data_IF_044984622648
#
_entry.id   IF_044984622648
#
_cell.length_a   1.000
_cell.length_b   1.000
_cell.length_c   1.000
_cell.angle_alpha   90.00
_cell.angle_beta   90.00
_cell.angle_gamma   90.00
#
_symmetry.space_group_name_H-M   'P 1'
#
loop_
_entity.id
_entity.type
_entity.pdbx_description
1 polymer ?
#
# COMPACT_ATOMS: atom_id res chain seq x y z
N UNK A 1 41.03 -30.65 -1.73
CA UNK A 1 39.42 -30.81 -2.57
C UNK A 1 38.13 -30.51 -1.96
N UNK A 2 37.84 -29.14 -2.08
CA UNK A 2 36.24 -28.83 -1.33
C UNK A 2 35.15 -28.69 -2.33
N UNK A 3 34.15 -29.60 -2.26
CA UNK A 3 33.09 -29.72 -3.36
C UNK A 3 32.19 -29.00 -2.50
N UNK A 4 31.62 -28.05 -3.08
CA UNK A 4 30.55 -26.73 -3.71
C UNK A 4 29.31 -27.86 -3.70
N UNK A 5 28.31 -27.79 -2.45
CA UNK A 5 27.09 -28.21 -3.32
C UNK A 5 26.52 -27.32 -3.53
N UNK A 6 25.80 -27.16 -4.69
CA UNK A 6 24.65 -26.19 -5.15
C UNK A 6 23.01 -26.45 -4.07
N UNK A 7 22.36 -25.04 -3.83
CA UNK A 7 21.16 -25.04 -3.30
C UNK A 7 20.55 -25.93 -4.18
N UNK A 8 19.54 -26.72 -3.87
CA UNK A 8 17.86 -27.14 -4.40
C UNK A 8 17.12 -25.68 -4.95
N UNK A 9 16.93 -26.33 -6.33
CA UNK A 9 15.82 -24.88 -7.15
C UNK A 9 14.81 -24.93 -6.47
N UNK A 10 14.23 -24.13 -5.88
CA UNK A 10 13.02 -24.37 -5.12
C UNK A 10 11.83 -24.36 -6.52
N UNK A 11 11.15 -24.65 -7.03
CA UNK A 11 10.61 -24.45 -8.53
C UNK A 11 9.54 -23.32 -7.69
N UNK A 12 9.86 -22.23 -8.42
CA UNK A 12 8.74 -20.86 -8.92
C UNK A 12 7.75 -21.18 -9.32
N UNK A 13 6.37 -21.42 -8.57
CA UNK A 13 5.03 -21.25 -8.79
C UNK A 13 5.11 -20.25 -9.65
N UNK A 14 4.43 -20.65 -10.94
CA UNK A 14 4.68 -19.71 -11.96
C UNK A 14 3.02 -18.31 -11.53
N UNK A 15 3.75 -17.63 -11.21
CA UNK A 15 2.93 -16.46 -11.05
C UNK A 15 2.29 -16.04 -12.51
N UNK A 16 1.58 -16.15 -13.15
CA UNK A 16 1.11 -15.68 -14.37
C UNK A 16 1.35 -14.25 -14.52
N UNK A 17 2.49 -13.89 -15.41
CA UNK A 17 3.01 -12.85 -15.66
C UNK A 17 2.09 -11.95 -16.78
N UNK A 18 1.24 -10.94 -15.85
CA UNK A 18 0.41 -9.81 -16.41
C UNK A 18 -0.47 -9.26 -15.83
N UNK A 19 0.07 -8.74 -14.71
CA UNK A 19 -0.65 -7.60 -13.40
C UNK A 19 0.26 -7.12 -13.09
N UNK A 20 0.41 -5.41 -13.36
CA UNK A 20 2.08 -4.69 -13.00
C UNK A 20 0.86 -4.12 -11.48
N UNK A 21 -0.11 -4.71 -11.33
CA UNK A 21 -0.46 -4.36 -10.28
C UNK A 21 -1.72 -5.14 -9.14
N UNK A 22 -1.16 -5.37 -7.83
CA UNK A 22 -2.14 -6.16 -7.45
C UNK A 22 -3.14 -5.98 -7.07
N UNK A 23 -4.59 -6.34 -7.20
CA UNK A 23 -6.08 -6.68 -7.30
C UNK A 23 -6.01 -6.77 -5.74
N UNK A 24 -7.26 -6.16 -5.49
CA UNK A 24 -7.77 -6.52 -3.63
C UNK A 24 -8.42 -8.12 -3.93
N UNK A 25 -8.40 -9.19 -5.12
CA UNK A 25 -8.87 -10.36 -5.13
C UNK A 25 -7.62 -10.61 -4.74
N UNK A 26 -6.60 -10.41 -5.55
CA UNK A 26 -5.25 -11.01 -5.03
C UNK A 26 -4.63 -11.35 -3.57
N UNK A 27 -4.79 -10.20 -3.32
CA UNK A 27 -4.27 -9.90 -1.46
C UNK A 27 -5.52 -11.04 -0.82
N UNK A 28 -6.47 -10.85 -1.03
CA UNK A 28 -7.91 -11.81 -0.36
C UNK A 28 -7.39 -12.91 -0.77
N UNK A 29 -7.26 -13.49 -1.78
CA UNK A 29 -6.99 -14.84 -2.26
C UNK A 29 -5.61 -15.48 -1.35
N UNK A 30 -4.36 -14.59 -1.48
CA UNK A 30 -2.94 -14.89 -0.80
C UNK A 30 -3.58 -15.02 0.67
N UNK A 31 -4.54 -14.41 1.45
CA UNK A 31 -4.90 -14.16 2.75
C UNK A 31 -5.08 -15.81 2.77
N UNK A 32 -6.44 -16.07 2.26
CA UNK A 32 -7.36 -17.20 2.48
C UNK A 32 -6.26 -18.64 1.92
N UNK A 33 -5.29 -18.58 1.18
CA UNK A 33 -4.08 -19.48 1.17
C UNK A 33 -3.37 -19.85 2.53
N UNK A 34 -3.26 -18.36 3.09
CA UNK A 34 -2.12 -18.00 3.87
C UNK A 34 -3.02 -18.62 5.70
N UNK A 35 -4.39 -18.42 5.66
CA UNK A 35 -4.85 -18.98 6.69
C UNK A 35 -5.09 -20.30 6.52
N UNK A 36 -4.91 -21.24 5.62
CA UNK A 36 -5.54 -22.65 5.32
C UNK A 36 -4.04 -23.89 5.28
N UNK A 37 -2.65 -22.51 5.37
CA UNK A 37 -1.44 -23.53 5.73
C UNK A 37 -0.75 -23.22 6.86
N UNK A 38 -1.08 -22.92 7.92
CA UNK A 38 -0.55 -22.38 9.06
C UNK A 38 -1.10 -23.54 10.16
N UNK A 39 -1.07 -24.23 10.57
CA UNK A 39 -1.43 -25.00 11.84
C UNK A 39 -1.46 -24.88 13.32
N UNK A 40 -1.14 -23.41 13.44
CA UNK A 40 -1.20 -22.60 14.86
C UNK A 40 -2.55 -21.57 14.73
N UNK A 41 -2.68 -21.23 13.47
CA UNK A 41 -3.75 -20.31 13.73
C UNK A 41 -5.37 -20.64 14.09
N UNK A 42 -5.62 -20.25 15.38
CA UNK A 42 -6.45 -20.48 16.39
C UNK A 42 -7.07 -19.17 15.80
N UNK A 43 -8.71 -19.61 15.38
CA UNK A 43 -9.29 -17.94 15.17
C UNK A 43 -9.02 -17.30 15.98
N UNK A 44 -7.96 -16.00 15.93
CA UNK A 44 -7.99 -15.02 16.50
C UNK A 44 -9.79 -14.62 16.53
N UNK A 45 -10.18 -14.58 17.74
CA UNK A 45 -11.43 -13.83 18.26
C UNK A 45 -10.87 -12.38 17.60
N UNK A 46 -11.61 -11.72 16.43
CA UNK A 46 -11.90 -10.38 15.57
C UNK A 46 -12.03 -10.14 17.19
N UNK A 47 -10.98 -8.86 17.76
CA UNK A 47 -11.43 -8.14 18.72
C UNK A 47 -11.67 -6.75 17.67
N UNK A 48 -12.98 -6.78 17.49
CA UNK A 48 -13.61 -5.63 16.72
C UNK A 48 -12.90 -4.50 17.37
N UNK A 49 -11.99 -3.79 16.97
CA UNK A 49 -11.53 -2.50 17.09
C UNK A 49 -12.96 -1.76 17.71
N UNK A 50 -12.64 -1.45 18.84
CA UNK A 50 -13.83 -0.48 20.18
C UNK A 50 -13.97 0.59 19.32
N UNK A 51 -15.32 0.84 18.58
CA UNK A 51 -15.18 2.18 18.43
C UNK A 51 -15.45 3.23 19.42
N UNK A 52 -14.31 4.08 19.37
CA UNK A 52 -14.45 5.35 20.72
C UNK A 52 -15.20 5.78 20.84
N UNK A 53 -16.30 5.87 20.01
CA UNK A 53 -17.55 6.76 19.62
C UNK A 53 -16.82 8.30 19.42
N UNK A 54 -15.36 8.55 19.13
CA UNK A 54 -14.99 9.80 19.28
C UNK A 54 -15.18 10.34 17.67
N UNK A 55 -16.33 11.09 17.17
CA UNK A 55 -16.72 11.63 15.63
C UNK A 55 -15.65 12.99 15.83
N UNK A 56 -14.51 12.35 15.35
CA UNK A 56 -13.47 13.69 14.77
C UNK A 56 -14.13 14.50 13.38
N UNK A 57 -14.17 15.60 13.59
CA UNK A 57 -14.49 16.70 12.89
C UNK A 57 -13.14 18.03 12.39
N UNK A 58 -12.27 17.31 11.37
CA UNK A 58 -11.26 17.70 11.24
C UNK A 58 -11.36 18.84 10.29
N UNK A 59 -10.99 20.23 10.69
CA UNK A 59 -11.07 21.30 10.18
C UNK A 59 -9.92 22.08 9.81
N UNK A 60 -10.11 22.07 8.25
CA UNK A 60 -8.77 22.97 7.44
C UNK A 60 -8.67 23.89 7.10
N UNK A 61 -8.20 25.23 7.05
CA UNK A 61 -8.15 26.60 6.29
C UNK A 61 -7.00 25.78 5.24
N UNK A 62 -7.36 27.02 4.52
CA UNK A 62 -6.12 26.76 3.41
C UNK A 62 -5.38 28.58 3.58
N UNK A 63 -4.15 28.79 4.12
CA UNK A 63 -3.11 30.08 4.12
C UNK A 63 -3.24 30.20 3.01
N UNK A 64 -3.32 31.89 2.65
CA UNK A 64 -2.71 32.57 1.57
C UNK A 64 -4.09 32.11 0.28
N UNK A 65 -5.33 31.47 0.87
CA UNK A 65 -5.88 31.78 -0.02
C UNK A 65 -6.55 32.32 -1.37
N UNK A 66 -6.55 33.44 -1.12
CA UNK A 66 -6.49 35.01 -2.35
C UNK A 66 -5.11 35.05 -3.36
N UNK A 67 -3.94 34.52 -2.89
CA UNK A 67 -2.78 34.36 -3.64
C UNK A 67 -2.99 32.68 -4.69
N UNK A 68 -3.59 31.90 -3.91
CA UNK A 68 -4.11 30.90 -4.83
C UNK A 68 -5.01 31.28 -5.85
N UNK A 69 -6.06 31.90 -5.12
CA UNK A 69 -7.56 32.18 -6.23
C UNK A 69 -6.51 33.13 -7.51
N UNK A 70 -5.34 34.05 -7.56
CA UNK A 70 -5.30 34.99 -8.32
C UNK A 70 -4.21 33.73 -9.49
N UNK A 71 -3.23 33.03 -8.74
CA UNK A 71 -2.40 31.77 -10.23
C UNK A 71 -3.58 31.10 -10.55
N UNK A 72 -4.78 30.60 -9.83
CA UNK A 72 -6.04 29.54 -10.35
C UNK A 72 -6.93 29.89 -11.26
N UNK A 73 -6.74 31.52 -11.28
CA UNK A 73 -7.17 32.43 -12.10
C UNK A 73 -6.65 32.75 -13.88
N UNK A 74 -5.35 32.13 -13.85
CA UNK A 74 -4.30 32.02 -14.48
C UNK A 74 -3.89 30.89 -15.28
N UNK A 75 -4.25 30.33 -14.60
CA UNK A 75 -3.52 28.88 -14.63
C UNK A 75 -2.26 28.51 -14.06
N UNK A 76 -2.67 27.44 -12.70
CA UNK A 76 -1.35 27.58 -11.67
C UNK A 76 -0.77 26.61 -12.39
N UNK A 77 1.01 26.84 -12.30
CA UNK A 77 1.81 25.54 -12.88
C UNK A 77 2.91 25.67 -12.17
N UNK A 78 3.82 24.39 -12.02
CA UNK A 78 4.41 24.30 -10.67
C UNK A 78 6.14 23.82 -11.53
N UNK A 79 6.91 24.02 -11.13
CA UNK A 79 8.46 23.95 -11.73
C UNK A 79 8.70 22.84 -11.20
N UNK A 80 9.64 21.56 -12.03
CA UNK A 80 10.23 20.95 -11.53
C UNK A 80 11.17 20.20 -11.66
N UNK A 81 12.24 20.57 -11.33
CA UNK A 81 13.73 20.03 -11.44
C UNK A 81 14.37 19.25 -10.45
N UNK A 82 15.52 18.43 -11.43
CA UNK A 82 15.76 17.19 -10.93
C UNK A 82 16.39 17.17 -9.25
N UNK A 83 16.68 18.48 -9.08
CA UNK A 83 16.95 18.40 -7.52
C UNK A 83 15.81 18.95 -6.65
N UNK A 84 14.58 18.92 -7.00
CA UNK A 84 13.58 19.56 -6.47
C UNK A 84 12.93 20.98 -6.24
N UNK A 85 12.29 21.41 -6.69
CA UNK A 85 11.34 22.60 -6.44
C UNK A 85 9.95 23.04 -4.95
N UNK A 86 10.26 23.66 -3.99
CA UNK A 86 8.55 24.38 -3.82
C UNK A 86 8.66 25.27 -3.88
#
# INVERSE_FOLDING_TARGET
>A
MATFALPPHHPHAHHPLGTAYTTAEDVVLAAVAAHQHHPAMRPLRAMQPEDDGVVDDPKVTLEGKELWEKFHKLGTEMVITKSGRQ
#
